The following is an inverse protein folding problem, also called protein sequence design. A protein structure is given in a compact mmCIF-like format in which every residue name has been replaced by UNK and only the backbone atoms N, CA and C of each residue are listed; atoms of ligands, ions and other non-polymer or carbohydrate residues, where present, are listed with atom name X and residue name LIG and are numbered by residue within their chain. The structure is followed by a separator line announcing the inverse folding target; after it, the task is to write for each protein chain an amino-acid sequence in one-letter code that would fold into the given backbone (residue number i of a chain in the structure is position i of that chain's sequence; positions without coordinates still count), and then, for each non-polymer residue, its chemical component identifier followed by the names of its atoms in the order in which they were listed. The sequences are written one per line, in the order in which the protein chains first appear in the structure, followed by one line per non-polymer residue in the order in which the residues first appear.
data_IF_264673731682
#
_entry.id   IF_264673731682
#
_cell.length_a   1.000
_cell.length_b   1.000
_cell.length_c   1.000
_cell.angle_alpha   90.00
_cell.angle_beta   90.00
_cell.angle_gamma   90.00
#
_symmetry.space_group_name_H-M   'P 1'
#
loop_
_entity.id
_entity.type
_entity.pdbx_description
1 polymer ?
#
# COMPACT_ATOMS: atom_id res chain seq x y z
N UNK A 1 17.00 -15.09 -22.35
CA UNK A 1 17.07 -15.17 -23.68
C UNK A 1 16.18 -15.74 -25.04
N UNK A 2 16.24 -14.92 -25.88
CA UNK A 2 15.50 -15.41 -27.24
C UNK A 2 16.13 -16.35 -28.23
N UNK A 3 15.45 -17.60 -28.61
CA UNK A 3 15.75 -18.79 -29.10
C UNK A 3 14.87 -19.15 -30.04
N UNK A 4 14.95 -19.55 -31.04
CA UNK A 4 14.57 -19.85 -32.95
C UNK A 4 15.35 -20.82 -33.17
N UNK A 5 14.63 -22.00 -32.91
CA UNK A 5 15.14 -23.68 -33.45
C UNK A 5 16.23 -23.88 -33.53
N UNK A 6 17.10 -23.39 -31.96
CA UNK A 6 17.88 -24.28 -31.71
C UNK A 6 17.95 -24.98 -30.52
N UNK A 7 18.75 -25.67 -30.01
CA UNK A 7 18.54 -26.40 -28.97
C UNK A 7 18.99 -25.89 -27.53
N UNK A 8 17.73 -25.86 -26.33
CA UNK A 8 18.32 -25.11 -25.55
C UNK A 8 19.60 -25.73 -24.57
N UNK A 9 19.70 -24.39 -24.30
CA UNK A 9 21.09 -25.14 -23.50
C UNK A 9 20.97 -25.84 -22.39
N UNK A 10 22.08 -26.68 -22.06
CA UNK A 10 21.34 -28.05 -20.72
C UNK A 10 21.18 -26.88 -19.14
N UNK A 11 22.65 -25.50 -19.54
CA UNK A 11 22.66 -24.92 -18.07
C UNK A 11 21.98 -23.89 -18.04
N UNK A 12 20.77 -23.69 -17.03
CA UNK A 12 19.35 -22.31 -17.43
C UNK A 12 20.05 -21.40 -16.29
N UNK A 13 20.90 -20.59 -16.20
CA UNK A 13 21.08 -19.71 -14.95
C UNK A 13 19.15 -19.48 -14.43
N UNK A 14 19.45 -19.50 -13.19
CA UNK A 14 17.63 -19.34 -12.40
C UNK A 14 17.18 -18.10 -12.75
N UNK A 15 18.04 -17.16 -12.62
CA UNK A 15 17.51 -15.62 -13.28
C UNK A 15 17.02 -15.76 -14.72
N UNK A 16 17.03 -16.47 -16.14
CA UNK A 16 17.11 -16.15 -17.21
C UNK A 16 15.68 -17.17 -17.77
N UNK A 17 14.69 -16.41 -18.31
CA UNK A 17 13.85 -16.75 -18.45
C UNK A 17 14.18 -17.04 -20.42
N UNK A 18 13.63 -18.10 -21.24
CA UNK A 18 14.12 -18.30 -22.17
C UNK A 18 12.83 -18.25 -22.97
N UNK A 19 12.46 -18.05 -23.56
CA UNK A 19 11.75 -17.65 -24.66
C UNK A 19 11.71 -18.58 -25.99
N UNK A 20 10.92 -19.83 -26.48
CA UNK A 20 11.34 -20.44 -27.79
C UNK A 20 9.95 -19.97 -28.51
N UNK A 21 9.92 -20.01 -30.06
CA UNK A 21 9.37 -20.05 -31.28
C UNK A 21 9.32 -20.62 -32.34
N UNK A 22 8.81 -21.10 -32.80
CA UNK A 22 9.37 -21.62 -34.09
C UNK A 22 8.95 -20.74 -35.18
N UNK A 23 8.11 -19.78 -35.36
CA UNK A 23 8.14 -18.47 -35.94
C UNK A 23 8.39 -16.89 -35.58
N UNK A 24 9.74 -16.86 -35.95
CA UNK A 24 10.47 -15.52 -36.02
C UNK A 24 9.60 -14.44 -35.23
N UNK A 25 8.66 -13.94 -35.79
CA UNK A 25 7.49 -12.64 -35.41
C UNK A 25 6.74 -12.96 -34.25
N UNK A 26 6.50 -14.46 -34.29
CA UNK A 26 5.81 -14.83 -32.48
C UNK A 26 6.77 -14.61 -31.34
N UNK A 27 8.05 -14.83 -31.77
CA UNK A 27 9.30 -14.49 -31.04
C UNK A 27 9.20 -13.02 -30.55
N UNK A 28 9.11 -12.37 -31.36
CA UNK A 28 9.10 -11.27 -31.01
C UNK A 28 7.95 -9.98 -30.50
N UNK A 29 6.58 -11.42 -30.24
CA UNK A 29 5.46 -10.32 -29.99
C UNK A 29 5.42 -11.19 -28.35
N UNK A 30 5.94 -12.00 -28.30
CA UNK A 30 6.45 -13.05 -27.19
C UNK A 30 6.76 -11.81 -26.16
N UNK A 31 8.13 -12.02 -26.56
CA UNK A 31 8.85 -10.89 -25.90
C UNK A 31 8.65 -9.38 -25.26
N UNK A 32 7.76 -8.78 -26.71
CA UNK A 32 7.04 -7.66 -26.31
C UNK A 32 5.89 -8.26 -25.37
N UNK A 33 5.20 -8.87 -25.05
CA UNK A 33 4.29 -9.53 -24.23
C UNK A 33 4.93 -9.39 -22.45
N UNK A 34 6.41 -10.42 -22.82
CA UNK A 34 7.08 -10.89 -21.56
C UNK A 34 7.41 -9.36 -20.98
N UNK A 35 7.87 -8.44 -21.78
CA UNK A 35 8.16 -7.23 -21.29
C UNK A 35 7.37 -6.02 -20.54
N UNK A 36 6.52 -6.09 -20.88
CA UNK A 36 5.36 -5.16 -20.46
C UNK A 36 4.46 -6.05 -19.07
N UNK A 37 4.52 -7.32 -19.25
CA UNK A 37 4.10 -8.12 -17.50
C UNK A 37 5.39 -7.84 -16.78
N UNK A 38 6.81 -7.80 -17.18
CA UNK A 38 8.01 -7.42 -16.51
C UNK A 38 7.49 -6.28 -15.75
N UNK A 39 7.27 -5.33 -16.78
CA UNK A 39 7.14 -3.79 -16.42
C UNK A 39 5.99 -3.57 -15.39
N UNK A 40 4.52 -4.09 -16.00
CA UNK A 40 3.95 -4.26 -14.59
C UNK A 40 4.44 -4.75 -13.55
N UNK A 41 4.84 -6.06 -13.43
CA UNK A 41 5.54 -6.87 -11.85
C UNK A 41 5.80 -5.91 -11.28
N UNK A 42 7.31 -5.54 -12.39
CA UNK A 42 8.24 -4.37 -11.57
C UNK A 42 7.67 -2.82 -10.46
N UNK A 43 6.88 -2.52 -11.25
CA UNK A 43 5.95 -1.43 -11.00
C UNK A 43 5.11 -1.69 -9.68
N UNK A 44 4.34 -3.06 -9.61
CA UNK A 44 3.60 -3.64 -8.65
C UNK A 44 4.15 -3.96 -6.99
N UNK A 45 5.71 -4.16 -7.73
CA UNK A 45 6.46 -4.04 -6.59
C UNK A 45 7.16 -2.94 -6.08
N UNK A 46 7.25 -1.67 -6.80
CA UNK A 46 7.98 -0.71 -6.53
C UNK A 46 6.47 -0.18 -5.50
N UNK A 47 5.42 -0.20 -5.84
CA UNK A 47 4.02 0.03 -4.90
C UNK A 47 3.80 -0.38 -3.59
N UNK A 48 4.06 -1.96 -3.69
CA UNK A 48 4.02 -2.61 -2.44
C UNK A 48 4.84 -2.00 -1.67
N UNK A 49 6.28 -1.38 -1.75
CA UNK A 49 7.04 -0.81 -0.96
C UNK A 49 6.99 0.52 -0.31
N UNK A 50 5.44 1.15 -0.74
CA UNK A 50 5.38 2.54 -0.84
C UNK A 50 3.38 2.38 0.32
N UNK A 51 3.71 3.33 1.32
CA UNK A 51 2.99 3.13 2.33
C UNK A 51 1.30 3.54 1.20
N UNK A 52 0.21 2.62 0.68
CA UNK A 52 -0.59 3.33 0.03
C UNK A 52 -1.67 4.07 0.80
N UNK A 53 -2.56 4.88 0.30
CA UNK A 53 -3.30 5.76 1.45
C UNK A 53 -4.37 5.36 1.60
N UNK A 54 -4.41 5.46 2.91
CA UNK A 54 -5.96 4.91 3.24
C UNK A 54 -6.86 5.86 4.18
N UNK A 55 -7.60 5.98 4.66
CA UNK A 55 -8.26 6.39 5.50
C UNK A 55 -9.20 5.43 6.05
N UNK A 56 -9.10 5.47 7.85
CA UNK A 56 -10.06 5.11 9.04
C UNK A 56 -10.55 5.49 9.69
N UNK A 57 -11.50 5.05 10.30
CA UNK A 57 -12.60 5.67 11.17
C UNK A 57 -12.64 4.72 12.86
N UNK A 58 -12.07 5.03 13.90
CA UNK A 58 -11.95 4.08 15.11
C UNK A 58 -13.82 3.97 15.08
N UNK A 59 -13.73 2.94 15.47
CA UNK A 59 -15.31 2.34 15.81
C UNK A 59 -15.77 2.49 17.34
N UNK A 60 -16.70 3.04 17.51
CA UNK A 60 -17.25 3.82 19.23
C UNK A 60 -17.68 2.17 19.70
N UNK A 61 -17.03 1.73 21.06
CA UNK A 61 -17.30 0.79 21.76
C UNK A 61 -16.28 -0.98 21.52
N UNK A 62 -15.72 -0.34 20.29
CA UNK A 62 -14.71 -1.64 20.14
C UNK A 62 -13.15 -1.09 20.27
N UNK A 63 -13.05 -1.32 21.23
CA UNK A 63 -11.67 -0.79 21.90
C UNK A 63 -10.90 -2.18 22.61
N UNK A 64 -10.19 -2.99 22.37
CA UNK A 64 -9.70 -4.35 22.85
C UNK A 64 -8.77 -3.91 23.67
N UNK A 65 -7.71 -3.11 23.46
CA UNK A 65 -6.81 -2.96 24.55
C UNK A 65 -6.43 -1.45 24.40
N UNK A 66 -6.14 -0.86 25.64
CA UNK A 66 -6.38 0.73 25.65
C UNK A 66 -4.58 0.71 25.33
N UNK A 67 -3.76 -0.14 25.59
CA UNK A 67 -2.24 0.61 25.37
C UNK A 67 -1.41 -0.66 25.37
N UNK A 68 -0.17 -0.18 24.87
CA UNK A 68 1.09 -1.37 24.54
C UNK A 68 0.67 -2.83 24.06
N UNK A 69 0.59 -3.24 22.60
CA UNK A 69 -0.35 -2.13 21.59
C UNK A 69 -1.44 -1.82 22.19
N UNK A 70 -1.86 -0.72 21.30
CA UNK A 70 -3.69 -0.58 21.68
C UNK A 70 -4.30 -1.32 20.41
N UNK A 71 -5.46 -2.01 20.68
CA UNK A 71 -6.15 -2.37 19.80
C UNK A 71 -7.33 -2.09 19.72
N UNK A 72 -7.41 -1.76 18.78
CA UNK A 72 -9.24 -0.87 18.52
C UNK A 72 -9.67 -0.95 16.93
N UNK A 73 -10.95 -1.92 17.36
CA UNK A 73 -11.53 -1.79 15.90
C UNK A 73 -11.72 -0.25 15.16
N UNK A 74 -11.34 -0.78 13.57
CA UNK A 74 -11.89 0.16 12.22
C UNK A 74 -11.93 -0.50 11.28
N UNK A 75 -12.98 0.82 11.10
CA UNK A 75 -13.82 0.88 9.75
C UNK A 75 -12.69 1.07 8.45
N UNK A 76 -12.34 0.85 7.72
CA UNK A 76 -12.00 0.89 6.57
C UNK A 76 -12.72 1.86 5.66
N UNK A 77 -12.63 3.21 5.49
CA UNK A 77 -13.54 4.14 4.97
C UNK A 77 -12.90 4.32 3.99
N UNK A 78 -11.66 4.49 3.02
CA UNK A 78 -10.93 4.82 1.70
C UNK A 78 -9.78 4.32 1.78
N UNK A 79 -9.48 3.47 0.91
CA UNK A 79 -8.24 3.26 0.35
C UNK A 79 -7.94 1.40 0.63
N UNK A 80 -6.80 0.98 0.83
CA UNK A 80 -6.29 -0.08 1.33
C UNK A 80 -5.32 0.40 2.41
N UNK A 81 -5.90 -0.52 4.00
CA UNK A 81 -5.14 -0.17 4.79
C UNK A 81 -4.13 -1.57 5.03
N UNK A 82 -2.58 -1.49 5.01
CA UNK A 82 -2.03 -2.54 5.17
C UNK A 82 -0.96 -2.69 6.32
N UNK A 83 -0.53 -3.42 6.71
CA UNK A 83 0.54 -3.64 7.78
C UNK A 83 1.77 -2.98 7.88
N UNK A 84 2.43 -2.51 8.81
CA UNK A 84 3.55 -1.72 9.03
C UNK A 84 3.47 -0.34 8.54
N UNK A 85 2.15 0.31 8.05
CA UNK A 85 1.83 1.46 7.45
C UNK A 85 2.06 2.68 8.60
N UNK A 86 2.33 3.42 8.58
CA UNK A 86 2.18 4.83 9.66
C UNK A 86 1.18 5.73 9.74
N UNK A 87 0.48 5.75 10.89
CA UNK A 87 -0.68 6.59 10.53
C UNK A 87 -0.38 7.85 10.65
N UNK A 88 -1.44 8.87 10.87
CA UNK A 88 -1.49 10.31 11.73
C UNK A 88 -2.64 10.66 11.51
N UNK A 89 -3.17 11.66 11.92
CA UNK A 89 -4.16 12.24 12.88
C UNK A 89 -5.11 13.42 11.75
N UNK A 90 -5.89 13.63 11.78
CA UNK A 90 -6.27 14.59 10.55
C UNK A 90 -5.87 16.22 10.96
N UNK A 91 -4.66 16.75 12.23
CA UNK A 91 -3.94 17.49 11.85
C UNK A 91 -2.35 17.28 11.18
N UNK A 92 -2.51 16.36 10.40
CA UNK A 92 -1.08 15.88 9.66
C UNK A 92 0.06 15.51 10.93
N UNK A 93 -0.14 15.07 12.27
CA UNK A 93 0.31 14.78 13.09
C UNK A 93 0.79 13.13 12.70
N UNK A 94 1.61 12.60 12.58
CA UNK A 94 2.31 11.24 12.67
C UNK A 94 1.83 10.31 14.43
N UNK A 95 0.86 9.46 14.55
CA UNK A 95 0.99 9.27 15.61
C UNK A 95 1.59 7.79 16.09
N UNK A 96 1.27 7.22 15.15
CA UNK A 96 1.50 5.47 15.26
C UNK A 96 2.12 4.99 14.22
N UNK A 97 2.28 3.64 13.92
CA UNK A 97 2.17 2.69 13.00
C UNK A 97 1.07 1.15 13.10
N UNK A 98 0.68 0.91 12.12
CA UNK A 98 0.06 -0.46 12.34
C UNK A 98 0.85 -1.03 12.64
N UNK A 99 0.72 -1.98 13.72
CA UNK A 99 1.71 -3.60 14.61
C UNK A 99 0.84 -4.29 12.83
N UNK A 100 -0.32 -4.78 12.79
CA UNK A 100 -0.99 -5.76 12.68
C UNK A 100 -2.68 -5.99 12.35
N UNK A 101 -3.22 -6.35 11.60
CA UNK A 101 -4.48 -6.52 11.12
C UNK A 101 -5.02 -7.48 11.46
N UNK A 102 -6.26 -7.68 11.97
CA UNK A 102 -6.88 -9.16 12.25
C UNK A 102 -8.44 -8.82 11.92
N UNK A 103 -9.20 -9.81 11.04
CA UNK A 103 -10.35 -9.95 10.67
C UNK A 103 -10.52 -11.33 11.25
N UNK A 104 -11.74 -11.31 11.95
CA UNK A 104 -12.09 -12.37 12.67
C UNK A 104 -11.50 -13.50 13.12
N UNK A 105 -10.71 -13.05 13.96
CA UNK A 105 -9.30 -14.02 14.28
C UNK A 105 -7.92 -14.28 13.86
N UNK A 106 -8.10 -14.13 12.44
CA UNK A 106 -6.98 -14.10 11.43
C UNK A 106 -6.33 -13.05 11.19
N UNK A 107 -5.31 -13.25 11.11
CA UNK A 107 -4.39 -11.75 10.84
C UNK A 107 -3.83 -12.23 9.04
N UNK A 108 -4.04 -10.80 8.90
CA UNK A 108 -3.92 -10.41 7.24
C UNK A 108 -2.98 -9.19 7.16
N UNK A 109 -2.82 -9.29 6.03
CA UNK A 109 -1.81 -8.19 5.86
C UNK A 109 -2.26 -6.80 5.03
N UNK A 110 -3.36 -6.88 4.72
CA UNK A 110 -4.39 -5.79 3.78
C UNK A 110 -5.87 -5.90 4.07
N UNK A 111 -6.27 -4.74 4.44
CA UNK A 111 -8.07 -4.58 4.14
C UNK A 111 -8.53 -3.35 3.32
N UNK A 112 -9.47 -3.82 3.20
CA UNK A 112 -9.88 -2.96 1.69
C UNK A 112 -11.01 -2.40 1.99
N UNK A 113 -11.57 -1.44 1.89
CA UNK A 113 -12.50 -0.36 1.51
C UNK A 113 -13.89 -1.06 2.18
N UNK A 114 -14.38 -0.72 3.09
CA UNK A 114 -15.61 -1.00 3.58
C UNK A 114 -15.63 -2.57 5.23
N UNK A 115 -14.04 -2.58 5.12
CA UNK A 115 -14.14 -3.60 5.91
C UNK A 115 -14.06 -3.47 6.99
N UNK A 116 -14.63 -3.59 8.13
CA UNK A 116 -14.12 -3.42 9.74
C UNK A 116 -13.53 -4.82 10.40
N UNK A 117 -12.11 -4.23 10.69
CA UNK A 117 -10.87 -4.66 10.83
C UNK A 117 -10.60 -4.40 12.75
N UNK A 118 -10.03 -5.88 13.73
CA UNK A 118 -9.40 -4.43 14.49
C UNK A 118 -8.15 -4.66 14.30
N UNK A 119 -7.54 -3.09 14.37
CA UNK A 119 -5.93 -2.86 14.62
C UNK A 119 -4.86 -2.39 15.74
N UNK A 120 -4.16 -3.07 15.56
CA UNK A 120 -2.80 -2.93 16.71
C UNK A 120 -2.18 -2.11 16.33
N UNK A 121 -2.17 -0.79 17.15
CA UNK A 121 -1.27 0.61 16.73
C UNK A 121 -0.50 0.29 18.18
N UNK A 122 1.56 1.05 17.43
CA UNK A 122 2.55 0.90 18.48
C UNK A 122 2.24 1.98 19.16
N UNK A 123 3.03 2.41 20.37
CA UNK A 123 3.18 3.45 21.26
C UNK A 123 1.89 4.67 21.25
N UNK A 124 0.61 4.16 21.41
CA UNK A 124 -0.80 4.59 21.55
C UNK A 124 -1.92 4.04 22.76
N UNK A 125 -1.79 5.12 23.38
CA UNK A 125 -3.07 5.22 24.41
C UNK A 125 -4.50 5.91 24.04
N UNK A 126 -5.64 4.80 24.20
CA UNK A 126 -6.76 5.41 23.18
C UNK A 126 -6.96 6.39 24.94
N UNK A 127 -8.20 7.63 24.68
CA UNK A 127 -8.30 8.77 25.47
C UNK A 127 -7.22 9.48 25.72
N UNK A 128 -6.46 9.46 25.02
CA UNK A 128 -4.88 10.49 25.12
C UNK A 128 -4.92 11.13 23.66
N UNK A 129 -4.19 9.61 22.79
CA UNK A 129 -3.75 10.14 21.06
C UNK A 129 -5.01 10.00 20.46
N UNK A 130 -5.60 9.34 20.64
CA UNK A 130 -6.61 9.02 19.67
C UNK A 130 -8.06 8.58 20.43
N UNK A 131 -9.25 8.95 19.89
CA UNK A 131 -10.38 8.91 20.49
C UNK A 131 -11.33 7.89 19.82
N UNK A 132 -12.50 7.07 20.31
CA UNK A 132 -13.65 6.58 19.44
C UNK A 132 -14.09 7.73 18.52
N UNK A 133 -14.53 7.27 17.13
CA UNK A 133 -14.66 7.88 16.27
C UNK A 133 -13.74 9.08 15.39
N UNK A 134 -12.79 9.12 16.43
CA UNK A 134 -11.59 9.33 15.64
C UNK A 134 -11.40 8.90 14.10
N UNK A 135 -10.74 9.73 13.17
CA UNK A 135 -10.43 9.59 12.02
C UNK A 135 -8.97 9.51 11.46
N UNK A 136 -8.34 8.43 11.22
CA UNK A 136 -7.08 8.28 11.01
C UNK A 136 -6.48 8.12 8.94
N UNK A 137 -5.49 8.31 9.28
CA UNK A 137 -5.18 8.36 7.97
C UNK A 137 -3.99 7.85 7.54
N UNK A 138 -3.48 7.50 6.33
CA UNK A 138 -1.58 6.92 6.58
C UNK A 138 -1.26 8.46 6.49
N UNK A 139 0.05 8.00 6.93
CA UNK A 139 1.29 9.57 7.21
C UNK A 139 2.32 9.06 6.17
N UNK A 140 1.82 9.14 4.95
CA UNK A 140 2.70 9.08 3.69
C UNK A 140 3.93 10.41 3.58
N UNK A 141 5.32 9.50 3.46
CA UNK A 141 6.07 10.50 3.75
C UNK A 141 6.43 11.29 2.17
N UNK A 142 7.23 12.36 2.24
CA UNK A 142 7.17 13.15 0.82
C UNK A 142 7.63 12.97 -0.44
N UNK A 143 8.74 11.62 0.01
CA UNK A 143 9.36 10.83 -0.97
C UNK A 143 8.13 9.71 -1.71
N UNK A 144 7.21 8.93 -0.30
CA UNK A 144 6.40 8.30 -1.16
C UNK A 144 5.50 8.74 -1.70
N UNK A 145 5.13 10.30 -1.18
CA UNK A 145 3.72 10.95 -1.94
C UNK A 145 4.24 11.57 -3.70
N UNK A 146 5.13 11.56 -3.99
CA UNK A 146 6.45 12.32 -5.34
C UNK A 146 6.02 10.52 -5.72
N UNK A 147 6.69 9.45 -5.35
CA UNK A 147 6.72 8.47 -6.01
C UNK A 147 5.19 7.57 -6.78
N UNK A 148 3.87 8.19 -5.47
CA UNK A 148 2.48 7.83 -5.69
C UNK A 148 2.23 8.68 -7.29
N UNK A 149 2.30 9.90 -6.98
CA UNK A 149 2.04 10.92 -7.91
C UNK A 149 2.33 10.38 -9.57
N UNK A 150 3.80 10.23 -9.15
CA UNK A 150 4.39 9.80 -11.07
C UNK A 150 3.73 8.44 -11.39
N UNK A 151 3.23 7.22 -10.48
CA UNK A 151 2.60 6.08 -10.41
C UNK A 151 0.90 6.49 -10.56
N UNK A 152 0.54 7.12 -10.65
CA UNK A 152 -1.04 7.59 -10.57
C UNK A 152 -1.99 6.38 -11.42
N UNK A 153 -1.18 5.88 -12.56
CA UNK A 153 -1.94 4.60 -13.13
C UNK A 153 -2.13 3.61 -12.86
N UNK A 154 -1.63 3.63 -11.55
CA UNK A 154 -1.91 1.79 -10.24
C UNK A 154 -2.45 2.49 -9.17
N UNK A 155 -2.74 3.76 -9.15
CA UNK A 155 -3.71 4.03 -8.44
C UNK A 155 -5.48 4.14 -8.62
N UNK A 156 -6.26 3.61 -7.74
CA UNK A 156 -7.80 3.75 -8.17
C UNK A 156 -8.30 5.45 -7.60
N UNK A 157 -9.25 5.91 -8.03
CA UNK A 157 -9.60 6.97 -8.04
C UNK A 157 -9.86 7.44 -6.81
N UNK A 158 -9.96 6.65 -6.08
CA UNK A 158 -10.33 7.11 -4.70
C UNK A 158 -8.87 7.28 -3.91
N UNK A 159 -7.97 6.61 -4.25
CA UNK A 159 -6.92 6.71 -3.65
C UNK A 159 -6.41 7.87 -4.14
N UNK A 160 -6.20 8.50 -5.33
CA UNK A 160 -6.11 9.84 -5.78
C UNK A 160 -6.26 10.95 -5.16
N UNK A 161 -8.09 10.73 -4.92
CA UNK A 161 -8.43 11.44 -4.26
C UNK A 161 -8.41 11.69 -2.44
N UNK A 162 -8.15 10.63 -1.79
CA UNK A 162 -7.25 10.70 -0.17
C UNK A 162 -6.03 11.10 -0.55
N UNK A 163 -5.21 10.78 -1.26
CA UNK A 163 -3.81 11.44 -1.42
C UNK A 163 -3.97 12.83 -2.05
N UNK A 164 -4.75 13.49 -2.31
CA UNK A 164 -5.14 15.29 -2.32
C UNK A 164 -5.78 15.57 -0.92
N UNK A 165 -6.59 14.84 -0.38
CA UNK A 165 -7.00 15.32 1.02
C UNK A 165 -5.74 15.19 1.76
N UNK A 166 -4.95 14.29 1.87
CA UNK A 166 -3.52 13.78 2.88
C UNK A 166 -2.40 14.88 2.44
N UNK A 167 -2.39 15.76 1.61
CA UNK A 167 -1.46 16.59 1.01
C UNK A 167 -2.32 17.97 1.44
N UNK A 168 -3.49 18.08 1.38
CA UNK A 168 -4.15 19.42 1.40
C UNK A 168 -3.87 19.09 3.58
N UNK A 169 -3.62 18.20 4.35
CA UNK A 169 -3.76 17.94 6.32
C UNK A 169 -2.49 18.56 6.07
N UNK A 170 -1.20 17.57 5.29
CA UNK A 170 0.03 17.99 5.27
C UNK A 170 0.55 19.18 4.90
N UNK A 171 -0.02 20.12 3.92
CA UNK A 171 0.23 21.56 3.65
C UNK A 171 -0.36 22.36 4.84
N UNK A 172 -1.69 21.87 5.50
CA UNK A 172 -1.31 22.98 6.48
C UNK A 172 -0.50 23.44 7.64
N UNK A 173 0.60 22.38 7.69
CA UNK A 173 1.35 22.17 8.90
C UNK A 173 2.60 22.54 7.68
N UNK A 174 2.70 21.95 6.71
CA UNK A 174 4.54 22.55 6.32
C UNK A 174 3.63 22.95 4.32
N UNK A 175 3.47 24.48 3.89
CA UNK A 175 2.89 24.51 2.55
C UNK A 175 3.54 24.43 1.52
N UNK A 176 4.76 23.55 1.50
CA UNK A 176 5.83 22.93 0.17
C UNK A 176 5.82 22.00 0.19
N UNK A 177 4.92 21.20 1.04
CA UNK A 177 4.90 19.61 1.10
C UNK A 177 4.28 18.88 0.23
N UNK A 178 5.15 17.88 -0.85
CA UNK A 178 4.96 17.45 -1.83
C UNK A 178 4.79 18.22 -3.45
N UNK A 179 5.27 19.19 -3.21
CA UNK A 179 5.51 20.27 -4.51
C UNK A 179 6.34 19.97 -5.37
#
# INVERSE_FOLDING_TARGET
LLNFHTPIPLVKPEDVKVITEPVVYNLVDKYEQWKEEMHKKWEEQKLEKVTRPFKVRIMAGYIFRQCNPAVVGVEVVEGTLTSNSPVMNTEGKQISRVKGIQSEQDNIEKAETGKQVAVSLEDVTVGRQIKEGDTLYSAVSEDEFRQLKEQKKFLTDVEKDLLKEIAGIKRKNNPVWGV
#
